data_IF_228210801866
#
_entry.id   IF_228210801866
#
_cell.length_a   1.000
_cell.length_b   1.000
_cell.length_c   1.000
_cell.angle_alpha   90.00
_cell.angle_beta   90.00
_cell.angle_gamma   90.00
#
_symmetry.space_group_name_H-M   'P 1'
#
loop_
_entity.id
_entity.type
_entity.pdbx_description
1 polymer ?
#
# COMPACT_ATOMS: atom_id res chain seq x y z
N UNK A 1 -11.73 -8.83 -4.82
CA UNK A 1 -10.16 -8.28 -4.56
C UNK A 1 -10.25 -6.70 -4.74
N UNK A 2 -9.37 -5.84 -3.55
CA UNK A 2 -9.47 -4.78 -3.33
C UNK A 2 -8.06 -4.14 -3.86
N UNK A 3 -8.57 -2.46 -4.93
CA UNK A 3 -7.49 -1.89 -5.22
C UNK A 3 -6.83 -0.54 -4.88
N UNK A 4 -5.85 -0.48 -4.12
CA UNK A 4 -5.34 0.30 -3.94
C UNK A 4 -4.15 0.34 -4.49
N UNK A 5 -4.44 2.15 -4.41
CA UNK A 5 -3.65 3.35 -5.40
C UNK A 5 -2.44 3.40 -4.38
N UNK A 6 -1.05 3.15 -5.10
CA UNK A 6 0.20 3.27 -4.24
C UNK A 6 0.71 4.71 -4.26
N UNK A 7 0.73 5.32 -2.93
CA UNK A 7 1.09 6.53 -2.98
C UNK A 7 -0.05 7.70 -3.65
N UNK A 8 -0.82 7.53 -3.75
CA UNK A 8 -2.16 8.12 -4.54
C UNK A 8 -2.40 7.04 -5.73
N UNK A 9 -1.30 7.19 -6.97
CA UNK A 9 -1.64 6.63 -8.31
C UNK A 9 -0.19 7.04 -8.69
N UNK A 10 0.99 6.27 -7.92
CA UNK A 10 2.80 6.73 -8.44
C UNK A 10 2.85 6.56 -10.30
N UNK A 11 2.24 5.79 -10.67
CA UNK A 11 2.82 5.51 -12.18
C UNK A 11 1.70 6.49 -13.55
N UNK A 12 1.03 7.08 -12.51
CA UNK A 12 -0.26 8.22 -13.31
C UNK A 12 0.61 9.30 -12.95
N UNK A 13 0.37 9.93 -11.62
CA UNK A 13 0.76 11.02 -11.37
C UNK A 13 1.62 11.39 -9.74
N UNK A 14 2.35 12.93 -9.39
CA UNK A 14 2.99 12.73 -8.97
C UNK A 14 3.07 11.47 -7.02
N UNK A 15 3.80 11.37 -6.73
CA UNK A 15 3.73 10.08 -5.71
C UNK A 15 3.69 10.79 -4.34
N UNK A 16 2.70 10.41 -3.18
CA UNK A 16 2.63 10.70 -2.18
C UNK A 16 2.02 12.25 -1.91
N UNK A 17 1.19 12.90 -3.05
CA UNK A 17 1.00 14.42 -3.29
C UNK A 17 -0.46 14.43 -3.35
N UNK A 18 -0.69 15.70 -2.67
CA UNK A 18 -2.83 15.53 -3.24
C UNK A 18 -2.61 15.28 -4.35
N UNK A 19 -2.14 16.02 -5.58
CA UNK A 19 -2.93 16.24 -6.85
C UNK A 19 -2.45 14.43 -7.04
N UNK A 20 -1.76 13.82 -6.56
CA UNK A 20 -1.79 11.96 -7.22
C UNK A 20 -3.40 11.44 -6.60
N UNK A 21 -3.53 11.84 -5.28
CA UNK A 21 -4.67 11.17 -4.67
C UNK A 21 -5.89 11.95 -5.27
N UNK A 22 -5.88 13.12 -5.24
CA UNK A 22 -7.23 13.37 -6.07
C UNK A 22 -7.26 12.95 -7.47
N UNK A 23 -6.42 12.75 -8.11
CA UNK A 23 -5.95 12.33 -9.99
C UNK A 23 -6.73 10.50 -9.62
N UNK A 24 -6.46 9.67 -8.54
CA UNK A 24 -7.25 8.27 -8.46
C UNK A 24 -8.70 8.51 -7.99
N UNK A 25 -8.80 9.45 -6.66
CA UNK A 25 -10.18 9.52 -6.54
C UNK A 25 -10.68 10.14 -7.19
N UNK A 26 -10.94 10.66 -8.54
CA UNK A 26 -11.69 10.96 -9.33
C UNK A 26 -12.15 10.07 -10.19
N UNK A 27 -11.09 9.01 -10.08
CA UNK A 27 -11.38 8.06 -10.62
C UNK A 27 -12.00 6.40 -10.41
N UNK A 28 -12.43 6.96 -9.24
CA UNK A 28 -13.23 6.10 -8.20
C UNK A 28 -12.44 5.62 -7.28
N UNK A 29 -11.30 5.87 -7.11
CA UNK A 29 -10.53 4.96 -5.87
C UNK A 29 -10.17 5.26 -4.97
N UNK A 30 -10.63 4.71 -3.72
CA UNK A 30 -11.36 5.01 -2.23
C UNK A 30 -10.36 4.30 -0.90
N UNK A 31 -9.62 3.65 -1.42
CA UNK A 31 -8.34 2.17 -1.07
C UNK A 31 -7.05 3.54 -1.47
N UNK A 32 -6.31 3.62 -0.41
CA UNK A 32 -4.98 4.25 -0.56
C UNK A 32 -3.82 3.85 0.50
N UNK A 33 -2.70 3.74 -0.20
CA UNK A 33 -1.17 3.06 0.53
C UNK A 33 -0.72 4.31 0.72
N UNK A 34 0.13 5.09 1.70
CA UNK A 34 0.90 5.90 1.42
C UNK A 34 1.84 5.96 2.78
N UNK A 35 3.25 6.70 2.21
CA UNK A 35 4.57 6.28 2.91
C UNK A 35 4.06 7.50 4.14
N UNK A 36 4.22 7.52 5.52
CA UNK A 36 4.45 8.60 6.61
C UNK A 36 6.04 8.55 7.10
N UNK A 37 6.55 9.81 7.01
CA UNK A 37 7.89 10.48 7.43
C UNK A 37 7.21 11.77 8.61
N UNK A 38 8.40 11.66 9.50
CA UNK A 38 8.36 13.27 10.38
C UNK A 38 9.16 14.35 9.90
N UNK A 39 8.28 15.30 10.13
CA UNK A 39 9.33 16.33 9.46
C UNK A 39 10.04 16.37 10.48
N UNK A 40 10.94 17.73 10.59
CA UNK A 40 12.08 18.67 11.78
C UNK A 40 10.90 19.39 12.48
N UNK A 41 9.90 19.42 12.30
CA UNK A 41 8.75 20.28 13.59
C UNK A 41 8.20 18.86 14.04
N UNK A 42 7.91 18.12 13.65
CA UNK A 42 7.25 17.25 14.41
C UNK A 42 5.94 16.78 13.70
N UNK A 43 5.87 17.05 12.44
CA UNK A 43 4.54 17.05 11.83
C UNK A 43 4.57 15.85 10.60
N UNK A 44 3.78 14.69 10.93
CA UNK A 44 3.76 13.56 9.74
C UNK A 44 3.48 13.94 8.25
N UNK A 45 4.69 13.91 7.40
CA UNK A 45 4.77 14.21 6.26
C UNK A 45 4.70 13.05 5.27
N UNK A 46 3.95 13.21 4.32
CA UNK A 46 3.90 11.83 2.91
C UNK A 46 5.39 12.13 1.87
N UNK A 47 5.66 10.86 2.17
CA UNK A 47 7.12 10.78 1.56
C UNK A 47 7.39 9.88 1.75
N UNK A 48 8.01 8.72 0.56
CA UNK A 48 8.46 7.23 0.91
C UNK A 48 9.97 7.34 1.21
N UNK A 49 11.02 8.07 0.39
CA UNK A 49 11.91 8.46 0.84
C UNK A 49 12.51 8.77 2.64
N UNK A 50 13.55 8.43 3.38
CA UNK A 50 13.93 9.98 4.59
C UNK A 50 14.87 11.18 4.00
N UNK A 51 14.93 11.09 3.09
CA UNK A 51 15.24 12.20 1.72
C UNK A 51 14.48 12.52 0.64
N UNK A 52 14.72 13.45 0.81
CA UNK A 52 13.62 14.65 -0.32
C UNK A 52 14.64 14.88 -1.96
N UNK A 53 15.39 13.92 -1.96
CA UNK A 53 16.35 14.26 -3.11
C UNK A 53 15.98 13.56 -4.62
N UNK A 54 15.13 12.12 -4.38
CA UNK A 54 14.34 11.64 -5.19
C UNK A 54 12.92 12.36 -6.21
N UNK A 55 12.18 12.60 -5.20
CA UNK A 55 11.24 13.15 -5.84
C UNK A 55 11.20 14.74 -5.76
N UNK A 56 11.82 15.42 -4.63
CA UNK A 56 12.01 17.07 -5.52
C UNK A 56 12.58 17.69 -6.04
N UNK A 57 14.34 16.86 -5.97
CA UNK A 57 15.28 17.54 -6.46
C UNK A 57 16.16 18.03 -5.77
N UNK A 58 15.67 18.79 -4.50
CA UNK A 58 16.59 18.96 -3.21
C UNK A 58 17.55 17.95 -2.71
N UNK A 59 18.18 18.13 -1.69
CA UNK A 59 19.03 17.82 -0.96
C UNK A 59 18.85 17.78 0.69
N UNK A 60 19.19 15.85 0.76
CA UNK A 60 18.91 15.73 1.99
C UNK A 60 17.98 15.50 3.14
N UNK A 61 18.12 15.07 4.50
CA UNK A 61 16.94 14.12 5.23
C UNK A 61 15.46 14.98 4.72
N UNK A 62 14.44 14.52 5.30
CA UNK A 62 13.40 15.19 5.40
C UNK A 62 13.25 15.98 7.06
N UNK A 63 13.88 14.99 7.91
CA UNK A 63 14.10 15.76 9.37
C UNK A 63 14.76 17.18 9.27
N UNK A 64 15.36 17.41 8.39
CA UNK A 64 16.06 18.80 8.21
C UNK A 64 15.13 20.39 8.11
N UNK A 65 14.08 19.48 7.30
CA UNK A 65 13.30 20.73 7.21
C UNK A 65 11.71 20.78 7.80
N UNK A 66 11.24 21.45 7.77
CA UNK A 66 9.72 21.93 8.21
C UNK A 66 8.60 21.72 7.55
N UNK A 67 7.41 21.24 7.85
CA UNK A 67 6.08 21.13 7.23
C UNK A 67 6.15 22.01 6.05
N UNK A 68 6.43 23.26 6.18
CA UNK A 68 6.22 24.52 5.35
C UNK A 68 7.08 23.66 4.82
N UNK A 69 8.22 24.19 4.97
CA UNK A 69 9.51 23.79 3.75
C UNK A 69 8.90 22.83 2.74
N UNK A 70 8.93 21.52 3.53
CA UNK A 70 8.42 20.22 1.97
C UNK A 70 7.18 20.91 1.31
N UNK A 71 5.94 21.36 1.99
CA UNK A 71 4.91 22.25 1.18
C UNK A 71 5.30 22.87 -0.14
N UNK A 72 6.32 23.83 0.23
CA UNK A 72 7.02 24.66 -0.94
C UNK A 72 7.79 24.08 -1.82
N UNK A 73 8.44 22.50 -1.47
CA UNK A 73 8.91 22.01 -2.41
C UNK A 73 8.60 21.67 -3.85
N UNK A 74 9.42 21.27 -5.06
CA UNK A 74 8.45 20.98 -5.89
C UNK A 74 8.68 19.08 -6.38
N UNK A 75 7.96 18.21 -5.57
CA UNK A 75 7.85 17.13 -5.50
C UNK A 75 7.44 16.44 -7.38
N UNK A 76 7.62 16.84 -8.45
CA UNK A 76 7.70 16.18 -9.32
C UNK A 76 8.45 15.61 -10.21
N UNK A 77 9.84 15.65 -9.62
CA UNK A 77 10.85 15.07 -10.39
C UNK A 77 10.75 13.88 -10.98
N UNK A 78 9.75 13.07 -10.28
CA UNK A 78 9.82 11.59 -10.84
C UNK A 78 8.54 11.44 -11.87
N UNK A 79 8.16 12.60 -11.94
CA UNK A 79 6.60 12.93 -12.79
C UNK A 79 6.56 14.34 -13.67
N UNK A 80 7.62 14.27 -14.42
CA UNK A 80 7.91 15.91 -15.10
C UNK A 80 6.94 16.21 -16.19
N UNK A 81 5.99 15.04 -16.80
CA UNK A 81 5.13 15.64 -17.10
C UNK A 81 3.77 16.62 -16.63
N UNK A 82 3.92 16.65 -15.09
CA UNK A 82 2.95 17.19 -14.34
C UNK A 82 2.99 18.51 -14.76
N UNK A 83 1.56 19.37 -14.98
CA UNK A 83 1.85 20.68 -15.54
C UNK A 83 1.88 21.66 -14.30
N UNK A 84 1.76 21.25 -13.17
CA UNK A 84 2.30 22.38 -11.58
C UNK A 84 2.54 21.99 -11.24
N UNK A 85 3.61 22.83 -10.32
CA UNK A 85 4.25 22.44 -9.20
C UNK A 85 3.44 21.74 -8.09
N UNK A 86 3.91 21.04 -6.90
CA UNK A 86 3.36 19.89 -6.44
C UNK A 86 4.00 19.79 -5.34
N UNK A 87 3.56 20.31 -4.08
CA UNK A 87 4.93 20.05 -2.42
C UNK A 87 4.22 18.78 -1.95
N UNK A 88 5.18 18.58 -0.82
CA UNK A 88 5.03 17.19 -0.30
C UNK A 88 3.42 17.41 0.92
N UNK A 89 2.64 17.12 0.78
CA UNK A 89 1.75 17.14 1.88
C UNK A 89 1.90 16.84 3.62
N UNK A 90 1.55 17.50 4.25
CA UNK A 90 0.80 16.51 5.80
C UNK A 90 -0.35 15.62 5.48
N UNK A 91 -0.05 14.70 6.53
CA UNK A 91 -1.62 13.13 6.92
C UNK A 91 -2.24 14.80 6.96
N UNK A 92 -2.55 15.90 8.10
CA UNK A 92 -3.42 16.38 7.65
C UNK A 92 -4.10 16.88 6.45
N UNK A 93 -3.56 17.16 5.91
CA UNK A 93 -4.04 18.13 4.32
C UNK A 93 -4.26 17.26 3.23
N UNK A 94 -4.10 15.82 3.55
CA UNK A 94 -4.67 14.52 2.92
C UNK A 94 -6.24 14.45 3.36
N UNK A 95 -6.25 14.09 5.02
CA UNK A 95 -7.41 13.63 5.48
C UNK A 95 -8.45 15.05 5.77
N UNK A 96 -8.11 16.36 5.36
CA UNK A 96 -8.90 17.09 5.42
C UNK A 96 -9.81 17.46 3.83
N UNK A 97 -8.35 16.77 2.59
CA UNK A 97 -9.36 16.98 0.92
C UNK A 97 -10.30 15.72 0.93
N UNK A 98 -10.52 14.55 2.24
CA UNK A 98 -11.74 13.47 1.35
C UNK A 98 -12.36 13.20 2.70
N UNK A 99 -13.69 13.19 2.56
CA UNK A 99 -14.06 13.07 3.35
C UNK A 99 -14.68 11.70 3.35
N UNK A 100 -15.05 10.26 2.34
CA UNK A 100 -15.19 9.40 2.12
C UNK A 100 -14.30 8.54 1.83
N UNK A 101 -12.88 8.58 2.02
CA UNK A 101 -12.07 7.54 2.13
C UNK A 101 -12.43 6.09 2.89
N UNK A 102 -12.34 5.21 1.92
CA UNK A 102 -12.93 3.61 2.46
C UNK A 102 -11.89 3.25 3.47
N UNK A 103 -10.17 3.03 3.26
CA UNK A 103 -9.54 2.66 3.54
C UNK A 103 -7.91 2.99 3.63
N UNK A 104 -7.04 3.52 4.61
CA UNK A 104 -5.94 3.82 4.30
C UNK A 104 -4.89 3.19 5.00
N UNK A 105 -3.48 2.51 4.39
CA UNK A 105 -2.59 2.07 4.32
C UNK A 105 -1.26 2.99 5.26
N UNK A 106 -1.31 3.10 5.78
CA UNK A 106 -0.15 4.60 6.30
C UNK A 106 0.87 3.65 6.64
N UNK A 107 2.05 3.73 5.65
CA UNK A 107 3.31 2.58 5.95
C UNK A 107 4.05 3.64 6.47
N UNK A 108 4.35 3.36 7.53
CA UNK A 108 5.77 3.89 8.78
C UNK A 108 6.82 3.54 7.95
N UNK A 109 8.09 4.25 7.64
CA UNK A 109 9.60 4.09 7.53
C UNK A 109 10.35 3.79 8.73
N UNK A 110 11.34 2.86 8.69
CA UNK A 110 11.94 2.85 9.82
C UNK A 110 12.69 4.12 9.41
N UNK A 111 13.28 4.57 11.22
CA UNK A 111 13.70 5.79 11.46
C UNK A 111 14.18 5.75 12.89
N UNK A 112 14.90 6.90 13.00
CA UNK A 112 15.34 6.81 14.61
C UNK A 112 14.51 6.69 15.86
N UNK A 113 14.93 6.39 16.42
CA UNK A 113 13.58 5.53 17.74
C UNK A 113 13.20 6.71 17.89
N UNK A 114 13.86 7.75 18.59
CA UNK A 114 13.45 8.85 18.81
C UNK A 114 12.25 9.56 18.32
N UNK A 115 12.72 9.52 16.77
CA UNK A 115 11.25 10.04 15.90
C UNK A 115 9.96 9.12 15.58
N UNK A 116 11.03 7.92 15.78
CA UNK A 116 9.63 7.02 15.19
C UNK A 116 8.64 7.18 16.62
N UNK A 117 9.13 7.68 17.83
CA UNK A 117 8.67 7.52 19.06
C UNK A 117 7.44 8.84 19.05
N UNK A 118 8.43 9.48 18.70
CA UNK A 118 7.35 11.40 18.09
C UNK A 118 5.91 10.94 16.99
N UNK A 119 6.44 10.24 16.03
CA UNK A 119 5.66 9.51 14.85
C UNK A 119 4.71 8.66 15.52
N UNK A 120 4.79 7.82 16.43
CA UNK A 120 3.64 6.82 17.35
C UNK A 120 2.35 8.12 18.14
N UNK A 121 3.37 8.74 18.83
CA UNK A 121 2.29 9.93 19.37
C UNK A 121 1.10 10.72 18.43
N UNK A 122 1.94 11.48 17.26
CA UNK A 122 1.22 11.67 16.67
C UNK A 122 -0.05 11.10 15.72
N UNK A 123 0.81 9.37 15.16
CA UNK A 123 -0.15 9.00 14.42
C UNK A 123 -1.26 8.63 15.69
N UNK A 124 -1.20 8.42 16.63
CA UNK A 124 -2.20 7.88 17.63
C UNK A 124 -3.56 9.26 17.54
N UNK A 125 -2.74 10.26 17.80
CA UNK A 125 -3.66 11.20 18.15
C UNK A 125 -4.74 11.58 16.83
N UNK A 126 -3.94 11.63 15.85
CA UNK A 126 -4.68 11.66 14.62
C UNK A 126 -5.72 10.64 14.23
N UNK A 127 -5.56 9.12 14.83
CA UNK A 127 -6.40 8.40 14.16
C UNK A 127 -7.26 8.35 15.29
N UNK A 128 -7.11 8.64 16.61
CA UNK A 128 -8.26 8.96 17.73
C UNK A 128 -9.45 10.24 17.21
N UNK A 129 -8.25 11.42 16.90
CA UNK A 129 -9.28 12.55 16.50
C UNK A 129 -10.22 12.40 15.51
N UNK A 130 -9.74 11.88 14.67
CA UNK A 130 -10.38 11.77 13.33
C UNK A 130 -11.58 10.49 13.37
N UNK A 131 -11.51 9.66 14.11
CA UNK A 131 -12.41 7.97 14.15
C UNK A 131 -11.36 7.38 13.25
N UNK A 132 -10.48 6.95 12.76
CA UNK A 132 -9.79 6.51 11.89
C UNK A 132 -9.58 5.03 12.30
N UNK A 133 -10.26 4.44 13.20
CA UNK A 133 -10.19 3.09 13.81
C UNK A 133 -10.25 1.95 12.49
N UNK A 134 -11.65 1.78 11.92
CA UNK A 134 -12.31 0.93 10.73
C UNK A 134 -11.24 1.83 9.41
N UNK A 135 -11.11 2.69 9.38
CA UNK A 135 -10.71 3.28 7.54
C UNK A 135 -8.85 3.22 7.53
N UNK A 136 -8.51 3.45 8.69
CA UNK A 136 -6.85 2.89 8.87
C UNK A 136 -5.97 1.93 9.42
N UNK A 137 -5.53 1.18 8.94
CA UNK A 137 -4.48 0.69 9.18
C UNK A 137 -3.06 1.00 9.40
N UNK A 138 -2.17 1.09 10.33
CA UNK A 138 -0.52 1.83 10.71
C UNK A 138 0.06 0.76 10.05
N UNK A 139 0.88 0.38 9.09
CA UNK A 139 1.91 -0.87 8.53
C UNK A 139 3.29 -0.08 8.63
N UNK A 140 4.01 -0.81 8.75
CA UNK A 140 5.88 -0.93 8.93
C UNK A 140 6.40 -2.33 9.13
N UNK A 141 7.47 -2.07 7.90
CA UNK A 141 8.62 -3.20 8.32
C UNK A 141 9.75 -3.33 9.57
N UNK A 142 9.15 -2.48 10.73
CA UNK A 142 9.88 -2.09 11.94
C UNK A 142 8.95 -3.07 13.05
N UNK A 143 9.52 -4.44 13.49
CA UNK A 143 8.85 -4.93 14.54
C UNK A 143 8.43 -3.99 16.08
N UNK A 144 9.40 -3.30 16.34
CA UNK A 144 9.48 -2.20 17.30
C UNK A 144 8.20 -1.40 17.16
N UNK A 145 8.10 -0.50 16.24
CA UNK A 145 7.45 0.65 15.81
C UNK A 145 5.63 -0.01 15.86
N UNK A 146 5.48 -1.19 15.62
CA UNK A 146 3.96 -2.00 15.49
C UNK A 146 3.93 -1.92 17.06
N UNK A 147 4.81 -2.54 17.89
CA UNK A 147 4.61 -2.73 18.92
C UNK A 147 4.56 -1.42 19.74
N UNK A 148 4.91 -0.82 19.66
CA UNK A 148 5.03 0.73 20.13
C UNK A 148 3.86 1.40 19.99
N UNK A 149 2.94 1.60 18.41
CA UNK A 149 1.47 2.38 18.31
C UNK A 149 0.66 1.80 18.90
N UNK A 150 0.74 -0.22 19.04
CA UNK A 150 -0.47 -0.65 19.62
C UNK A 150 -0.72 -0.51 21.31
N UNK A 151 0.81 -0.70 22.28
CA UNK A 151 0.89 0.11 23.47
C UNK A 151 0.70 1.26 23.76
N UNK A 152 0.17 2.14 22.80
CA UNK A 152 -0.32 3.51 23.33
C UNK A 152 -1.46 3.05 22.75
N UNK A 153 -2.20 2.85 21.67
CA UNK A 153 -3.44 2.25 21.62
C UNK A 153 -4.05 1.09 20.78
N UNK A 154 -4.62 0.23 21.70
CA UNK A 154 -4.87 -1.79 20.88
C UNK A 154 -5.65 -1.50 20.31
N UNK A 155 -6.75 -0.82 20.03
CA UNK A 155 -7.67 -0.57 18.75
C UNK A 155 -6.91 0.11 17.64
N UNK A 156 -5.90 0.53 17.38
CA UNK A 156 -5.25 0.69 16.25
C UNK A 156 -4.58 -0.27 15.45
N UNK A 157 -5.67 -0.25 14.07
CA UNK A 157 -5.12 -1.81 13.30
C UNK A 157 -3.51 -1.76 13.18
N UNK A 158 -3.25 -2.98 12.96
CA UNK A 158 -1.71 -2.93 12.39
C UNK A 158 -1.06 -3.63 11.27
N UNK A 159 0.17 -3.49 10.29
CA UNK A 159 0.21 -4.59 9.34
C UNK A 159 1.72 -4.83 9.45
N UNK A 160 2.07 -5.54 9.12
CA UNK A 160 3.77 -6.39 9.02
C UNK A 160 4.10 -6.05 7.10
N UNK A 161 4.97 -4.78 6.76
CA UNK A 161 5.33 -5.18 5.55
C UNK A 161 6.30 -5.65 5.44
N UNK A 162 6.36 -7.32 4.66
CA UNK A 162 7.07 -8.04 4.24
C UNK A 162 7.59 -8.31 2.97
N UNK A 163 9.31 -7.85 2.79
CA UNK A 163 10.04 -8.14 1.99
C UNK A 163 10.49 -9.43 1.30
N UNK A 164 10.50 -10.38 2.31
CA UNK A 164 11.26 -11.69 2.12
C UNK A 164 11.13 -12.66 2.95
N UNK A 165 10.88 -13.95 2.76
CA UNK A 165 9.70 -15.17 3.20
C UNK A 165 11.25 -15.17 4.65
N UNK A 166 12.10 -14.70 5.00
CA UNK A 166 13.01 -15.14 6.29
C UNK A 166 13.40 -14.04 6.55
N UNK A 167 13.38 -13.61 8.24
CA UNK A 167 12.58 -14.59 8.87
C UNK A 167 11.18 -14.77 8.50
N UNK A 168 10.68 -16.08 9.13
CA UNK A 168 9.27 -16.03 8.56
C UNK A 168 8.29 -14.65 9.24
N UNK A 169 7.92 -14.14 8.02
CA UNK A 169 6.99 -12.13 8.34
C UNK A 169 5.79 -12.73 8.77
N UNK A 170 4.98 -13.77 8.31
CA UNK A 170 3.94 -14.13 8.93
C UNK A 170 3.33 -14.67 10.68
N UNK A 171 4.75 -15.44 11.11
CA UNK A 171 4.67 -15.33 12.18
C UNK A 171 5.59 -14.21 13.21
N UNK A 172 6.18 -13.37 12.89
CA UNK A 172 6.00 -12.22 13.48
C UNK A 172 4.79 -11.42 13.60
N UNK A 173 3.86 -10.98 12.56
CA UNK A 173 3.20 -10.34 12.27
C UNK A 173 1.90 -10.89 13.26
N UNK A 174 1.90 -12.78 13.58
CA UNK A 174 1.22 -13.02 14.57
C UNK A 174 1.88 -12.60 15.83
N UNK A 175 2.50 -12.87 15.99
CA UNK A 175 3.36 -12.24 17.22
C UNK A 175 2.99 -11.00 17.98
N UNK A 176 2.72 -9.87 16.99
CA UNK A 176 2.58 -8.66 16.94
C UNK A 176 1.52 -8.68 17.08
N UNK A 177 0.18 -9.38 16.68
CA UNK A 177 -1.16 -8.71 16.74
C UNK A 177 -1.62 -8.34 15.28
N UNK A 178 -1.06 -8.13 14.08
CA UNK A 178 -1.09 -7.46 13.04
C UNK A 178 -2.46 -8.02 12.46
N UNK A 179 -3.62 -7.19 12.54
CA UNK A 179 -4.57 -7.59 11.33
C UNK A 179 -4.41 -7.33 10.01
N UNK A 180 -3.25 -7.12 9.13
CA UNK A 180 -2.71 -6.73 8.30
C UNK A 180 -1.43 -7.19 7.90
N UNK A 181 -1.20 -8.21 6.89
CA UNK A 181 -0.10 -9.03 6.21
C UNK A 181 0.34 -8.72 4.81
N UNK A 182 1.16 -7.66 4.92
CA UNK A 182 1.29 -6.89 3.99
C UNK A 182 2.61 -7.24 2.96
N UNK A 183 2.45 -8.29 2.07
CA UNK A 183 3.04 -8.83 1.41
C UNK A 183 4.28 -8.30 -0.09
N UNK A 184 5.53 -8.59 0.21
CA UNK A 184 5.60 -8.80 -1.16
C UNK A 184 5.33 -9.59 -2.32
N UNK A 185 4.34 -9.40 -3.22
CA UNK A 185 3.70 -10.73 -3.97
C UNK A 185 4.53 -11.93 -4.47
N UNK A 186 6.09 -11.87 -4.91
CA UNK A 186 6.73 -12.69 -4.76
C UNK A 186 7.28 -13.44 -4.14
N UNK A 187 6.54 -13.24 -2.83
CA UNK A 187 7.02 -14.38 -1.18
C UNK A 187 5.81 -15.23 -1.30
N UNK A 188 4.29 -14.66 -1.83
CA UNK A 188 3.34 -15.12 -1.42
C UNK A 188 3.31 -16.67 -2.07
N UNK A 189 2.74 -17.25 -1.14
CA UNK A 189 1.73 -18.78 -1.67
C UNK A 189 0.28 -19.11 -1.37
N UNK A 190 -0.17 -19.95 -1.95
CA UNK A 190 -1.32 -20.29 -1.40
C UNK A 190 -1.32 -21.07 0.47
N UNK A 191 -0.74 -21.62 0.53
CA UNK A 191 -0.58 -21.95 1.84
C UNK A 191 -0.13 -20.57 2.83
N UNK A 192 0.58 -19.91 2.60
CA UNK A 192 0.90 -18.50 3.12
C UNK A 192 -0.09 -18.02 3.57
N UNK A 193 -0.81 -17.40 2.00
CA UNK A 193 -2.66 -16.39 2.20
C UNK A 193 -3.62 -17.51 3.10
N UNK A 194 -3.46 -18.81 3.32
CA UNK A 194 -4.93 -19.55 3.79
C UNK A 194 -4.04 -19.08 4.94
N UNK A 195 -2.90 -19.06 5.91
CA UNK A 195 -2.22 -19.35 6.68
C UNK A 195 -2.63 -18.01 7.51
N UNK A 196 -2.53 -16.68 6.83
CA UNK A 196 -3.11 -15.50 7.22
C UNK A 196 -4.56 -15.56 7.42
N UNK A 197 -5.12 -15.93 6.18
CA UNK A 197 -6.84 -15.92 6.87
C UNK A 197 -7.12 -16.84 7.61
N UNK A 198 -6.53 -17.76 7.99
CA UNK A 198 -7.09 -18.63 9.04
C UNK A 198 -6.27 -18.27 10.60
N UNK A 199 -5.30 -17.08 10.98
CA UNK A 199 -5.03 -16.03 11.64
C UNK A 199 -5.92 -14.96 11.85
N UNK A 200 -6.82 -14.53 10.77
CA UNK A 200 -7.46 -13.67 10.81
C UNK A 200 -7.25 -12.28 10.35
N UNK A 201 -5.86 -12.89 9.58
CA UNK A 201 -5.25 -11.67 8.87
C UNK A 201 -5.64 -11.32 7.45
N UNK A 202 -6.12 -10.06 7.34
CA UNK A 202 -6.18 -9.22 5.56
C UNK A 202 -4.80 -9.16 5.04
N UNK A 203 -4.64 -10.12 3.57
CA UNK A 203 -3.67 -10.36 2.54
C UNK A 203 -3.38 -9.26 1.93
N UNK A 204 -2.70 -7.89 2.09
CA UNK A 204 -2.47 -6.50 1.24
C UNK A 204 -1.12 -7.27 0.13
N UNK A 205 -0.89 -7.03 -0.78
CA UNK A 205 0.47 -7.48 -1.69
C UNK A 205 0.83 -6.29 -2.51
N UNK A 206 2.04 -5.94 -2.61
CA UNK A 206 2.61 -5.26 -3.20
C UNK A 206 3.49 -5.02 -3.92
N UNK A 207 4.22 -4.24 -5.06
CA UNK A 207 3.40 -3.23 -5.81
C UNK A 207 3.58 -4.03 -7.10
N UNK A 208 1.93 -4.40 -6.90
CA UNK A 208 1.44 -5.11 -8.67
C UNK A 208 1.09 -4.36 -9.77
N UNK A 209 1.36 -4.30 -10.96
CA UNK A 209 1.52 -3.81 -12.02
C UNK A 209 1.11 -4.05 -13.49
N UNK A 210 0.85 -5.32 -13.02
CA UNK A 210 0.72 -6.48 -14.54
C UNK A 210 -0.72 -6.73 -14.45
N UNK A 211 -2.02 -6.60 -15.43
CA UNK A 211 -3.33 -7.50 -14.80
C UNK A 211 -3.26 -8.91 -14.83
N UNK A 212 -2.05 -9.85 -15.49
CA UNK A 212 -1.75 -10.93 -15.32
C UNK A 212 -0.88 -11.18 -13.85
N UNK A 213 -0.62 -10.50 -13.20
CA UNK A 213 -0.08 -10.95 -12.06
C UNK A 213 -1.29 -10.61 -10.72
N UNK A 214 -2.32 -9.98 -11.30
CA UNK A 214 -3.39 -9.03 -10.67
C UNK A 214 -4.28 -10.39 -10.56
N UNK A 215 -4.54 -11.09 -11.77
CA UNK A 215 -5.11 -12.10 -11.79
C UNK A 215 -5.00 -13.64 -10.99
N UNK A 216 -3.45 -13.87 -11.31
CA UNK A 216 -3.17 -14.83 -10.53
C UNK A 216 -3.49 -14.57 -8.75
N UNK A 217 -2.88 -13.73 -8.81
CA UNK A 217 -3.41 -13.14 -7.28
C UNK A 217 -4.61 -13.28 -6.45
N UNK A 218 -5.58 -12.90 -7.35
CA UNK A 218 -6.76 -13.26 -7.17
C UNK A 218 -7.13 -14.51 -6.93
N UNK A 219 -6.58 -15.01 -8.29
CA UNK A 219 -6.78 -16.72 -7.86
C UNK A 219 -6.20 -17.13 -6.65
N UNK A 220 -5.16 -16.95 -5.92
CA UNK A 220 -3.98 -16.81 -4.41
C UNK A 220 -5.30 -16.57 -3.67
N UNK A 221 -6.37 -15.59 -4.30
CA UNK A 221 -7.15 -15.52 -2.95
C UNK A 221 -6.35 -14.37 -1.59
N UNK A 222 -5.86 -13.41 -2.32
CA UNK A 222 -5.11 -12.43 -1.83
C UNK A 222 -6.63 -11.17 -1.49
N UNK A 223 -6.62 -10.66 -0.39
CA UNK A 223 -7.64 -9.71 -0.46
C UNK A 223 -7.47 -8.33 -0.97
N UNK A 224 -6.42 -7.64 -1.37
CA UNK A 224 -5.98 -6.53 -2.00
C UNK A 224 -4.49 -6.34 -2.53
N UNK A 225 -4.67 -5.58 -3.22
CA UNK A 225 -3.30 -5.26 -3.90
C UNK A 225 -2.97 -3.94 -3.97
N UNK A 226 -1.94 -3.47 -3.87
CA UNK A 226 -1.32 -2.11 -4.35
C UNK A 226 -0.43 -1.84 -5.18
N UNK A 227 -1.16 -1.00 -6.07
CA UNK A 227 -0.80 -0.91 -7.88
C UNK A 227 -0.41 0.63 -7.75
N UNK A 228 1.11 0.87 -9.14
CA UNK A 228 1.05 1.65 -9.14
C UNK A 228 0.23 3.08 -10.38
N UNK A 229 -1.17 2.07 -10.72
CA UNK A 229 -1.69 2.44 -11.92
C UNK A 229 -3.30 2.15 -11.50
N UNK A 230 -3.85 3.23 -10.41
CA UNK A 230 -4.73 2.19 -10.14
C UNK A 230 -6.28 2.59 -10.89
N UNK A 231 -5.97 3.91 -11.50
CA UNK A 231 -7.22 3.73 -12.42
C UNK A 231 -7.38 3.14 -13.64
N UNK A 232 -5.95 2.82 -14.25
CA UNK A 232 -6.88 1.55 -15.13
C UNK A 232 -6.74 -0.10 -14.32
N UNK A 233 -5.67 -0.11 -13.47
CA UNK A 233 -6.54 -1.16 -12.86
C UNK A 233 -7.52 -1.37 -12.21
N UNK A 234 -8.37 -0.31 -12.17
CA UNK A 234 -9.61 -0.47 -11.63
C UNK A 234 -10.80 -0.33 -12.96
N UNK A 235 -10.83 0.15 -13.84
CA UNK A 235 -11.26 -0.06 -14.97
C UNK A 235 -11.62 -1.33 -15.66
N UNK A 236 -9.80 -1.94 -15.80
CA UNK A 236 -10.13 -3.42 -16.52
C UNK A 236 -10.96 -4.44 -15.69
N UNK A 237 -10.60 -4.30 -14.05
CA UNK A 237 -11.49 -4.76 -13.19
C UNK A 237 -13.19 -4.76 -13.72
N UNK A 238 -13.37 -3.12 -13.35
CA UNK A 238 -15.03 -3.05 -13.26
C UNK A 238 -15.99 -3.21 -14.98
N UNK A 239 -14.68 -3.46 -16.33
CA UNK A 239 -14.91 -3.70 -17.14
C UNK A 239 -15.56 -5.73 -17.43
N UNK A 240 -14.43 -6.45 -16.84
CA UNK A 240 -14.34 -8.02 -16.75
C UNK A 240 -15.65 -8.28 -16.21
N UNK A 241 -15.76 -7.70 -14.41
CA UNK A 241 -17.39 -7.64 -14.14
C UNK A 241 -18.26 -7.45 -14.56
N UNK A 242 -18.65 -6.07 -15.72
CA UNK A 242 -19.42 -6.27 -16.57
C UNK A 242 -19.47 -7.15 -17.55
N UNK A 243 -19.07 -7.60 -18.09
CA UNK A 243 -18.77 -8.97 -18.96
C UNK A 243 -18.80 -9.88 -18.60
N UNK A 244 -18.69 -10.66 -17.24
CA UNK A 244 -19.35 -11.71 -16.68
C UNK A 244 -20.88 -11.52 -16.49
N UNK A 245 -21.69 -10.04 -16.57
CA UNK A 245 -22.76 -10.24 -15.76
C UNK A 245 -23.86 -10.07 -17.53
N UNK A 246 -22.79 -9.99 -18.58
CA UNK A 246 -23.55 -10.11 -19.59
C UNK A 246 -23.68 -11.29 -20.11
N UNK A 247 -22.84 -12.21 -19.45
CA UNK A 247 -22.94 -13.90 -20.24
C UNK A 247 -24.00 -14.81 -19.50
N UNK A 248 -24.46 -14.97 -20.64
CA UNK A 248 -26.02 -16.28 -20.46
C UNK A 248 -25.16 -17.38 -19.16
N UNK A 249 -25.87 -17.71 -18.37
CA UNK A 249 -25.74 -18.50 -17.22
C UNK A 249 -24.76 -20.11 -17.52
N UNK A 250 -25.40 -20.32 -18.91
CA UNK A 250 -24.55 -21.86 -19.15
C UNK A 250 -23.09 -21.54 -19.48
N UNK A 251 -22.31 -20.33 -19.82
CA UNK A 251 -21.24 -19.89 -20.57
C UNK A 251 -20.09 -19.29 -19.49
N UNK A 252 -20.92 -18.84 -18.33
CA UNK A 252 -20.39 -18.72 -17.08
C UNK A 252 -19.79 -19.62 -16.13
N UNK A 253 -20.34 -20.76 -16.45
CA UNK A 253 -20.32 -21.80 -15.55
C UNK A 253 -18.96 -22.82 -16.23
N UNK A 254 -18.87 -22.35 -17.92
CA UNK A 254 -17.65 -22.70 -18.87
C UNK A 254 -16.42 -22.26 -18.04
N UNK A 255 -16.70 -20.94 -18.59
CA UNK A 255 -15.57 -20.21 -18.51
C UNK A 255 -15.23 -20.25 -17.11
N UNK A 256 -15.50 -20.13 -16.07
CA UNK A 256 -14.93 -20.64 -15.25
C UNK A 256 -13.96 -22.20 -14.78
N UNK A 257 -14.52 -23.39 -15.49
CA UNK A 257 -14.14 -24.29 -15.56
C UNK A 257 -13.30 -24.63 -16.08
N UNK A 258 -12.95 -23.63 -17.31
CA UNK A 258 -11.64 -23.55 -18.39
C UNK A 258 -11.10 -22.52 -17.63
N UNK A 259 -11.15 -21.93 -17.09
CA UNK A 259 -10.01 -21.08 -16.19
C UNK A 259 -9.57 -21.81 -14.87
N UNK A 260 -10.29 -23.20 -14.11
CA UNK A 260 -9.42 -23.66 -13.31
C UNK A 260 -9.01 -25.01 -14.02
N UNK A 261 -9.32 -25.15 -15.11
CA UNK A 261 -8.19 -26.70 -15.71
C UNK A 261 -6.98 -26.14 -16.37
N UNK A 262 -6.84 -24.65 -16.43
CA UNK A 262 -5.59 -24.07 -17.20
C UNK A 262 -4.47 -23.72 -16.13
N UNK A 263 -5.21 -23.98 -14.97
CA UNK A 263 -3.85 -24.04 -13.79
C UNK A 263 -3.27 -25.04 -13.45
N UNK A 264 -4.37 -26.49 -13.82
CA UNK A 264 -3.80 -27.64 -13.38
C UNK A 264 -2.55 -28.04 -13.90
N UNK A 265 -2.10 -27.55 -15.26
CA UNK A 265 -1.09 -27.80 -16.52
C UNK A 265 0.28 -27.31 -15.24
N UNK A 266 1.03 -28.20 -14.37
CA UNK A 266 2.03 -28.09 -13.95
C UNK A 266 3.25 -27.51 -14.48
N UNK A 267 3.61 -26.28 -14.27
CA UNK A 267 5.06 -25.63 -14.22
C UNK A 267 6.31 -26.33 -14.00
N UNK A 268 6.65 -27.27 -14.54
CA UNK A 268 7.99 -28.04 -14.30
C UNK A 268 9.01 -26.90 -14.59
N UNK A 269 9.56 -26.31 -13.69
CA UNK A 269 10.95 -25.68 -14.13
C UNK A 269 12.22 -26.75 -13.95
N UNK A 270 12.53 -26.90 -14.88
CA UNK A 270 13.98 -27.10 -15.57
C UNK A 270 14.99 -26.32 -15.00
N UNK A 271 15.88 -27.05 -14.35
CA UNK A 271 16.90 -26.42 -13.87
C UNK A 271 17.98 -25.93 -15.25
N UNK A 272 17.81 -24.89 -15.65
CA UNK A 272 19.17 -24.10 -16.42
C UNK A 272 20.70 -24.68 -15.98
N UNK A 273 21.34 -24.81 -16.81
CA UNK A 273 22.61 -25.52 -17.03
C UNK A 273 23.34 -24.02 -17.06
N UNK A 274 24.70 -23.55 -16.14
CA UNK A 274 24.85 -22.34 -16.30
C UNK A 274 26.13 -22.49 -17.11
N UNK A 275 26.53 -21.23 -18.18
CA UNK A 275 27.73 -22.00 -18.81
C UNK A 275 28.99 -21.50 -18.28
N UNK A 276 30.46 -22.57 -18.44
CA UNK A 276 31.12 -22.20 -18.05
C UNK A 276 32.39 -21.03 -17.82
#
# INVERSE_FOLDING_TARGET
MIVYGHRGAKGEAPENTLPGFIHAYRHGIRHFELDVVLSKDGIPVLVHDLTVDRTTGAKGGVCNYTAAELADMDARRNTSSWPRKVGIPTLEQLLDEFDDLEHLQLEVKKDARQRLNILCNRLTEVIQRRDLYQRAAVTSSDPWFLREIRRRDKNIRTGLVAERKFPRPLNIATRLGCEYFCANWKILSRDMVDLAHRRGMHVSTWTVNRIHDMLQLEELGVDSIITDYPTSTRMFFDNRARALLQLPAREAVRGEAEMKMGSDQGFHLSPGEGPA
#
